data_IF_006207894846
#
_entry.id   IF_006207894846
#
_cell.length_a   1.000
_cell.length_b   1.000
_cell.length_c   1.000
_cell.angle_alpha   90.00
_cell.angle_beta   90.00
_cell.angle_gamma   90.00
#
_symmetry.space_group_name_H-M   'P 1'
#
loop_
_entity.id
_entity.type
_entity.pdbx_description
1 polymer ?
#
# COMPACT_ATOMS: atom_id res chain seq x y z
N UNK A 1 -8.58 -35.69 18.13
CA UNK A 1 -7.40 -35.89 18.87
C UNK A 1 -7.93 -34.87 20.41
N UNK A 2 -9.26 -34.67 20.76
CA UNK A 2 -9.40 -33.76 22.48
C UNK A 2 -8.36 -32.62 21.93
N UNK A 3 -7.45 -31.88 21.08
CA UNK A 3 -6.56 -30.97 21.73
C UNK A 3 -7.63 -29.91 20.54
N UNK A 4 -7.49 -28.78 20.49
CA UNK A 4 -8.03 -27.36 19.68
C UNK A 4 -6.95 -26.93 18.89
N UNK A 5 -7.69 -27.44 17.51
CA UNK A 5 -6.37 -27.61 15.93
C UNK A 5 -5.35 -25.78 16.25
N UNK A 6 -5.81 -25.24 16.45
CA UNK A 6 -4.71 -23.40 16.78
C UNK A 6 -3.69 -23.81 17.68
N UNK A 7 -3.20 -25.66 18.48
CA UNK A 7 -2.63 -26.03 19.11
C UNK A 7 -1.16 -26.50 18.01
N UNK A 8 -1.64 -26.71 17.22
CA UNK A 8 -0.70 -27.60 16.02
C UNK A 8 0.23 -26.34 15.62
N UNK A 9 1.25 -26.69 15.11
CA UNK A 9 2.40 -25.86 14.51
C UNK A 9 2.31 -25.39 13.18
N UNK A 10 1.68 -26.17 12.17
CA UNK A 10 1.02 -25.86 10.98
C UNK A 10 -0.31 -25.60 11.13
N UNK A 11 -1.11 -24.65 11.91
CA UNK A 11 -1.95 -23.99 12.52
C UNK A 11 -1.82 -23.18 12.95
N UNK A 12 -0.69 -22.78 13.91
CA UNK A 12 -0.26 -21.88 14.18
C UNK A 12 0.50 -20.54 13.35
N UNK A 13 1.35 -21.19 12.36
CA UNK A 13 1.48 -20.39 11.10
C UNK A 13 0.73 -19.49 10.67
N UNK A 14 -0.43 -19.87 9.96
CA UNK A 14 -1.89 -19.00 9.45
C UNK A 14 -2.54 -18.29 10.24
N UNK A 15 -2.96 -18.80 11.16
CA UNK A 15 -3.12 -17.72 12.41
C UNK A 15 -2.62 -16.51 12.95
N UNK A 16 -1.25 -16.90 13.23
CA UNK A 16 -0.05 -15.78 13.17
C UNK A 16 0.34 -14.85 11.98
N UNK A 17 -0.45 -15.25 10.69
CA UNK A 17 -0.17 -14.45 9.51
C UNK A 17 -1.50 -13.96 9.21
N UNK A 18 -2.66 -14.40 9.49
CA UNK A 18 -3.82 -13.88 9.96
C UNK A 18 -4.06 -12.61 10.99
N UNK A 19 -3.47 -13.08 12.08
CA UNK A 19 -3.20 -11.93 13.36
C UNK A 19 -1.92 -10.95 13.07
N UNK A 20 -1.11 -11.15 12.27
CA UNK A 20 -0.74 -9.45 11.67
C UNK A 20 -1.13 -8.99 10.68
N UNK A 21 -1.87 -9.90 9.86
CA UNK A 21 -2.27 -8.67 9.19
C UNK A 21 -3.06 -7.96 9.47
N UNK A 22 -4.69 -8.60 10.13
CA UNK A 22 -5.46 -7.82 11.31
C UNK A 22 -4.89 -6.63 11.63
N UNK A 23 -3.69 -6.78 12.47
CA UNK A 23 -3.07 -5.82 13.19
C UNK A 23 -2.62 -4.43 12.32
N UNK A 24 -1.92 -5.06 10.93
CA UNK A 24 -1.53 -4.12 9.74
C UNK A 24 -2.74 -3.13 9.57
N UNK A 25 -3.94 -4.13 9.03
CA UNK A 25 -5.04 -3.22 8.64
C UNK A 25 -6.14 -2.44 9.24
N UNK A 26 -5.76 -2.94 10.53
CA UNK A 26 -6.50 -1.88 11.39
C UNK A 26 -5.22 -0.71 11.53
N UNK A 27 -4.57 -0.98 12.11
CA UNK A 27 -3.51 0.41 12.17
C UNK A 27 -3.73 1.23 11.03
N UNK A 28 -4.01 0.52 9.27
CA UNK A 28 -4.08 1.77 8.39
C UNK A 28 -5.42 2.53 8.27
N UNK A 29 -6.45 1.41 8.80
CA UNK A 29 -7.79 2.22 9.17
C UNK A 29 -7.69 3.32 9.94
N UNK A 30 -7.44 2.88 11.11
CA UNK A 30 -6.88 4.21 12.14
C UNK A 30 -6.19 5.31 11.51
N UNK A 31 -5.21 5.10 11.28
CA UNK A 31 -4.25 6.37 10.42
C UNK A 31 -5.41 7.16 9.30
N UNK A 32 -5.91 5.97 8.54
CA UNK A 32 -6.53 7.24 7.41
C UNK A 32 -7.53 8.06 7.75
N UNK A 33 -8.48 7.32 9.19
CA UNK A 33 -9.28 8.07 9.44
C UNK A 33 -9.07 9.30 9.93
N UNK A 34 -8.01 9.17 10.81
CA UNK A 34 -7.28 10.27 11.91
C UNK A 34 -6.53 11.42 10.94
N UNK A 35 -6.45 10.67 9.15
CA UNK A 35 -5.54 12.04 8.75
C UNK A 35 -7.05 12.56 7.91
N UNK A 36 -8.70 12.16 7.48
CA UNK A 36 -9.57 12.72 7.17
C UNK A 36 -10.09 13.27 8.62
N UNK A 37 -10.01 13.57 10.23
CA UNK A 37 -10.79 13.80 10.76
C UNK A 37 -9.28 14.75 11.27
N UNK A 38 -8.42 15.06 10.66
CA UNK A 38 -7.35 16.43 10.73
C UNK A 38 -7.91 16.84 9.47
N UNK A 39 -8.54 16.86 8.75
CA UNK A 39 -9.09 17.72 7.78
C UNK A 39 -7.95 18.01 6.22
N UNK A 40 -6.99 16.58 6.51
CA UNK A 40 -6.37 16.22 5.19
C UNK A 40 -7.59 15.36 4.07
N UNK A 41 -6.92 15.67 2.94
CA UNK A 41 -7.52 14.86 1.61
C UNK A 41 -6.88 13.96 0.76
N UNK A 42 -6.90 12.79 1.63
CA UNK A 42 -5.65 11.68 1.23
C UNK A 42 -5.86 11.01 0.45
N UNK A 43 -6.21 11.38 -1.01
CA UNK A 43 -6.80 10.86 -2.36
C UNK A 43 -5.78 9.53 -2.80
N UNK A 44 -4.26 9.64 -2.82
CA UNK A 44 -3.50 8.59 -2.63
C UNK A 44 -3.29 7.92 -1.52
N UNK A 45 -3.20 7.95 -0.54
CA UNK A 45 -3.40 7.52 0.67
C UNK A 45 -4.36 6.52 1.01
N UNK A 46 -5.86 6.94 0.33
CA UNK A 46 -7.19 6.23 0.36
C UNK A 46 -7.09 5.25 -0.86
N UNK A 47 -6.52 5.32 -1.92
CA UNK A 47 -6.25 4.57 -3.12
C UNK A 47 -4.78 2.82 -2.61
N UNK A 48 -3.91 3.63 -1.37
CA UNK A 48 -3.10 2.87 -0.89
C UNK A 48 -4.21 1.65 -0.14
N UNK A 49 -4.63 2.43 0.88
CA UNK A 49 -5.85 1.70 2.04
C UNK A 49 -6.31 0.45 1.17
N UNK A 50 -7.02 1.01 0.37
CA UNK A 50 -8.30 0.32 -0.50
C UNK A 50 -7.76 -1.00 -1.00
N UNK A 51 -6.27 -0.74 -1.90
CA UNK A 51 -5.40 -1.66 -2.45
C UNK A 51 -5.09 -2.95 -1.32
N UNK A 52 -4.69 -2.25 -0.01
CA UNK A 52 -3.86 -3.29 0.74
C UNK A 52 -5.02 -3.97 1.50
N UNK A 53 -5.71 -3.13 1.99
CA UNK A 53 -6.64 -3.67 2.75
C UNK A 53 -7.58 -4.94 2.35
N UNK A 54 -8.59 -4.65 0.90
CA UNK A 54 -8.86 -5.89 0.02
C UNK A 54 -7.52 -7.15 -0.18
N UNK A 55 -6.66 -6.71 -0.33
CA UNK A 55 -5.62 -8.23 -0.63
C UNK A 55 -5.32 -8.75 0.33
N UNK A 56 -5.01 -7.66 1.86
CA UNK A 56 -4.68 -8.54 3.04
C UNK A 56 -5.91 -9.12 3.42
N UNK A 57 -7.46 -8.51 3.33
CA UNK A 57 -8.45 -9.33 3.70
C UNK A 57 -8.76 -10.57 2.93
N UNK A 58 -8.01 -10.70 1.64
CA UNK A 58 -8.52 -12.11 0.47
C UNK A 58 -7.32 -13.40 1.25
N UNK A 59 -6.10 -12.47 1.54
CA UNK A 59 -5.38 -13.27 2.48
C UNK A 59 -5.74 -13.98 3.91
N UNK A 60 -6.08 -13.25 4.56
CA UNK A 60 -6.69 -13.69 6.13
C UNK A 60 -8.21 -14.75 5.77
N UNK A 61 -8.74 -14.46 4.68
CA UNK A 61 -10.23 -14.99 4.35
C UNK A 61 -9.38 -16.95 3.97
N UNK A 62 -8.68 -16.65 2.89
CA UNK A 62 -8.01 -18.27 2.47
C UNK A 62 -7.40 -18.40 3.59
N UNK A 63 -5.96 -17.97 4.22
CA UNK A 63 -5.84 -18.58 5.60
C UNK A 63 -6.85 -19.25 6.20
N UNK A 64 -7.99 -18.43 6.92
CA UNK A 64 -9.44 -19.02 7.47
C UNK A 64 -9.77 -20.30 7.01
N UNK A 65 -10.09 -20.29 5.56
CA UNK A 65 -10.71 -21.39 4.70
C UNK A 65 -9.75 -22.65 5.15
N UNK A 66 -8.33 -22.25 4.93
CA UNK A 66 -7.64 -23.50 5.21
C UNK A 66 -7.20 -24.06 6.33
N UNK A 67 -7.38 -23.16 7.67
CA UNK A 67 -7.44 -23.92 8.84
C UNK A 67 -9.08 -24.29 9.07
N UNK A 68 -9.87 -23.97 8.79
CA UNK A 68 -11.02 -24.59 9.07
C UNK A 68 -11.69 -25.67 8.79
N UNK A 69 -11.10 -25.43 7.19
CA UNK A 69 -11.07 -27.35 5.95
C UNK A 69 -12.55 -26.85 5.19
N UNK A 70 -12.97 -28.39 5.70
CA UNK A 70 -14.54 -28.71 5.18
C UNK A 70 -15.20 -28.10 5.63
N UNK A 71 -15.29 -27.33 6.68
CA UNK A 71 -16.66 -26.83 8.03
C UNK A 71 -16.19 -25.15 7.00
N UNK A 72 -15.49 -25.24 6.22
CA UNK A 72 -15.53 -23.73 5.57
C UNK A 72 -16.06 -23.89 3.90
N UNK A 73 -16.04 -25.06 3.55
CA UNK A 73 -17.21 -25.37 2.20
C UNK A 73 -18.24 -25.68 2.77
N UNK A 74 -18.66 -26.30 3.43
CA UNK A 74 -20.06 -26.99 3.75
C UNK A 74 -20.94 -25.55 4.19
N UNK A 75 -21.55 -24.94 3.41
CA UNK A 75 -22.76 -24.37 3.62
C UNK A 75 -23.46 -24.86 4.57
N UNK A 76 -23.80 -23.81 5.77
CA UNK A 76 -24.96 -24.45 6.91
C UNK A 76 -24.39 -22.71 7.79
N UNK A 77 -25.73 -23.07 8.81
CA UNK A 77 -25.86 -22.47 10.15
C UNK A 77 -24.33 -22.15 10.47
N UNK A 78 -23.55 -22.98 11.03
CA UNK A 78 -21.65 -22.83 11.24
C UNK A 78 -21.16 -22.52 10.63
N UNK A 79 -21.34 -22.15 9.26
CA UNK A 79 -20.22 -21.53 8.38
C UNK A 79 -19.75 -19.93 8.97
N UNK A 80 -19.12 -19.84 9.11
CA UNK A 80 -19.12 -18.32 9.11
C UNK A 80 -18.17 -18.00 7.92
N UNK A 81 -17.27 -18.15 7.60
CA UNK A 81 -16.22 -18.21 6.55
C UNK A 81 -16.54 -18.04 5.27
N UNK A 82 -17.73 -19.02 4.58
CA UNK A 82 -18.02 -19.55 3.24
C UNK A 82 -18.50 -18.10 2.81
N UNK A 83 -19.64 -17.51 3.41
CA UNK A 83 -19.98 -16.05 2.82
C UNK A 83 -18.98 -15.05 2.70
N UNK A 84 -18.01 -15.14 3.71
CA UNK A 84 -17.08 -14.27 3.42
C UNK A 84 -16.11 -14.03 1.88
N UNK A 85 -15.84 -15.76 2.09
CA UNK A 85 -15.32 -15.94 0.71
C UNK A 85 -15.78 -15.43 -0.39
N UNK A 86 -17.22 -15.87 -0.99
CA UNK A 86 -17.90 -15.52 -2.18
C UNK A 86 -18.00 -13.81 -2.01
N UNK A 87 -17.71 -12.80 -1.13
CA UNK A 87 -17.82 -11.87 -1.30
C UNK A 87 -16.46 -11.11 -1.74
N UNK A 88 -15.41 -11.75 -1.36
CA UNK A 88 -14.19 -10.83 -1.64
C UNK A 88 -13.79 -10.62 -3.22
N UNK A 89 -14.50 -10.67 -4.18
CA UNK A 89 -14.29 -10.42 -5.36
C UNK A 89 -15.05 -9.13 -5.49
N UNK A 90 -15.93 -8.94 -4.95
CA UNK A 90 -16.85 -7.30 -4.46
C UNK A 90 -15.97 -6.31 -4.01
N UNK A 91 -14.92 -6.82 -3.44
CA UNK A 91 -13.98 -5.90 -2.27
C UNK A 91 -13.07 -5.43 -3.18
N UNK A 92 -12.28 -6.64 -4.19
CA UNK A 92 -11.76 -6.37 -5.03
C UNK A 92 -12.13 -5.34 -6.42
N UNK A 93 -13.32 -5.50 -6.81
CA UNK A 93 -14.13 -5.22 -8.01
C UNK A 93 -14.76 -3.30 -7.89
N UNK A 94 -15.43 -3.44 -6.39
CA UNK A 94 -15.86 -1.94 -6.50
C UNK A 94 -15.15 -1.22 -5.80
N UNK A 95 -15.55 0.04 -5.98
CA UNK A 95 -15.15 1.22 -5.72
C UNK A 95 -13.44 1.90 -6.25
N UNK A 96 -13.33 1.38 -7.76
CA UNK A 96 -12.17 0.88 -8.17
C UNK A 96 -11.39 0.11 -7.81
N UNK A 97 -11.41 -0.99 -9.57
CA UNK A 97 -10.68 -2.43 -9.36
C UNK A 97 -9.69 -2.13 -8.73
N UNK A 98 -9.17 -3.36 -8.35
CA UNK A 98 -8.10 -2.92 -7.70
C UNK A 98 -6.61 -3.05 -8.41
N UNK A 99 -6.56 -3.16 -9.61
CA UNK A 99 -5.96 -3.07 -10.85
C UNK A 99 -5.97 -1.77 -11.52
N UNK A 100 -6.70 -0.94 -11.48
CA UNK A 100 -6.90 0.66 -11.63
C UNK A 100 -6.59 1.20 -10.80
N UNK A 101 -6.86 0.59 -9.22
CA UNK A 101 -6.52 1.73 -7.96
C UNK A 101 -4.76 1.48 -7.69
N UNK A 102 -4.34 0.39 -8.36
CA UNK A 102 -2.34 0.59 -8.21
C UNK A 102 -2.32 1.15 -9.51
N UNK A 103 -2.69 0.86 -10.49
CA UNK A 103 -1.77 1.31 -11.97
C UNK A 103 -2.02 3.08 -11.77
N UNK A 104 -3.55 3.60 -11.91
CA UNK A 104 -3.89 4.83 -11.99
C UNK A 104 -4.00 5.69 -11.07
N UNK A 105 -4.40 5.46 -9.91
CA UNK A 105 -4.47 5.94 -8.06
C UNK A 105 -3.28 5.91 -7.64
N UNK A 106 -2.26 4.94 -7.51
CA UNK A 106 -1.31 4.85 -6.56
C UNK A 106 -0.15 5.57 -7.67
N UNK A 107 0.09 4.65 -8.74
CA UNK A 107 1.29 5.25 -9.56
C UNK A 107 1.08 6.23 -10.10
N UNK A 108 0.07 6.43 -10.75
CA UNK A 108 -0.26 7.59 -11.61
C UNK A 108 -0.55 8.88 -10.93
N UNK A 109 -1.30 8.99 -10.27
CA UNK A 109 -1.35 10.33 -9.36
C UNK A 109 -0.75 10.34 -7.94
N UNK A 110 -0.09 9.02 -7.68
CA UNK A 110 0.93 9.69 -6.47
C UNK A 110 2.58 9.66 -7.11
N UNK A 111 2.76 9.23 -8.29
CA UNK A 111 3.68 9.70 -9.22
C UNK A 111 4.30 11.19 -9.54
N UNK A 112 3.24 12.02 -9.76
CA UNK A 112 2.17 12.98 -10.22
C UNK A 112 2.57 13.84 -9.55
N UNK A 113 2.24 13.66 -8.24
CA UNK A 113 1.93 14.37 -7.11
C UNK A 113 2.83 14.45 -6.01
N UNK A 114 4.03 13.50 -5.71
CA UNK A 114 4.84 13.09 -4.66
C UNK A 114 6.07 13.43 -5.16
N UNK A 115 5.67 13.09 -6.77
CA UNK A 115 8.14 13.11 -7.33
C UNK A 115 7.63 14.69 -7.60
N UNK A 116 9.38 14.93 -7.21
CA UNK A 116 9.86 16.66 -7.51
C UNK A 116 9.69 16.96 -8.72
N UNK A 117 9.56 16.49 -9.81
CA UNK A 117 9.91 16.79 -11.08
C UNK A 117 9.17 16.21 -11.92
N UNK A 118 8.11 15.34 -11.97
CA UNK A 118 7.21 14.48 -12.78
C UNK A 118 6.53 15.93 -13.36
N UNK A 119 5.80 16.42 -11.98
CA UNK A 119 4.90 17.84 -12.73
C UNK A 119 5.15 18.44 -13.12
N UNK A 120 6.44 18.91 -12.80
CA UNK A 120 7.73 20.00 -13.22
C UNK A 120 7.16 20.21 -15.20
N UNK A 121 7.29 18.47 -15.15
CA UNK A 121 7.73 18.32 -16.61
C UNK A 121 6.46 18.13 -17.30
N UNK A 122 5.12 17.61 -16.73
CA UNK A 122 3.78 17.80 -17.44
C UNK A 122 3.20 18.99 -17.69
N UNK A 123 3.67 19.90 -16.92
CA UNK A 123 3.61 21.35 -17.16
C UNK A 123 4.12 22.12 -18.38
N UNK A 124 5.28 21.98 -17.95
CA UNK A 124 6.33 22.77 -19.19
C UNK A 124 5.84 21.86 -20.84
N UNK A 125 5.58 20.81 -20.54
CA UNK A 125 5.06 19.67 -22.13
C UNK A 125 3.37 20.70 -22.49
N UNK A 126 2.58 21.26 -21.86
CA UNK A 126 1.79 21.78 -21.68
C UNK A 126 1.98 23.31 -21.87
N UNK A 127 2.95 23.82 -21.90
CA UNK A 127 3.22 25.21 -21.90
C UNK A 127 2.74 25.86 -23.68
N UNK A 128 2.23 26.80 -23.90
CA UNK A 128 2.05 27.38 -25.27
C UNK A 128 3.11 28.25 -26.02
N UNK A 129 4.04 28.83 -25.25
CA UNK A 129 5.27 29.05 -25.57
C UNK A 129 6.33 28.49 -25.80
N UNK A 130 6.60 28.00 -27.19
CA UNK A 130 7.65 26.81 -27.83
C UNK A 130 8.74 27.00 -27.05
N UNK A 131 9.28 28.63 -26.97
CA UNK A 131 11.00 28.57 -25.85
C UNK A 131 10.31 28.60 -24.80
N UNK A 132 9.67 28.95 -23.72
CA UNK A 132 9.37 28.55 -22.12
C UNK A 132 9.50 26.92 -22.14
N UNK A 133 8.50 26.20 -23.33
CA UNK A 133 7.77 24.99 -22.56
C UNK A 133 9.88 24.54 -23.03
N UNK A 134 10.51 24.14 -23.85
CA UNK A 134 11.63 24.05 -23.79
C UNK A 134 12.58 24.09 -22.72
N UNK A 135 12.67 25.62 -22.54
CA UNK A 135 13.67 25.85 -21.07
C UNK A 135 13.03 24.96 -19.68
N UNK A 136 11.69 25.40 -19.85
CA UNK A 136 11.12 24.72 -18.51
C UNK A 136 11.19 22.98 -18.65
N UNK A 137 10.91 22.57 -19.50
CA UNK A 137 11.53 21.10 -19.62
C UNK A 137 12.60 20.27 -19.41
N UNK A 138 13.39 21.31 -19.87
CA UNK A 138 15.04 21.38 -19.84
C UNK A 138 15.84 21.25 -18.56
N UNK A 139 15.26 22.38 -17.86
CA UNK A 139 15.60 22.38 -16.42
C UNK A 139 14.63 21.52 -15.17
N UNK A 140 13.61 20.71 -15.64
CA UNK A 140 12.66 19.83 -14.59
C UNK A 140 13.46 18.22 -15.36
N UNK A 141 14.06 18.08 -16.37
CA UNK A 141 14.70 17.12 -17.39
C UNK A 141 16.35 16.79 -16.36
N UNK A 142 16.77 18.11 -16.39
CA UNK A 142 18.11 17.69 -16.07
C UNK A 142 18.32 17.66 -14.61
N UNK A 143 16.98 18.03 -13.48
CA UNK A 143 16.87 18.18 -12.32
C UNK A 143 16.37 16.91 -11.72
N UNK A 144 15.80 16.41 -12.79
CA UNK A 144 15.06 14.75 -12.63
C UNK A 144 16.01 13.65 -12.88
N UNK A 145 16.97 13.85 -13.63
CA UNK A 145 17.98 12.44 -13.82
C UNK A 145 19.11 12.82 -12.58
N UNK A 146 19.42 14.31 -12.50
CA UNK A 146 20.16 14.59 -10.69
C UNK A 146 19.52 13.98 -9.51
N UNK A 147 18.50 13.91 -9.74
CA UNK A 147 17.99 13.01 -8.70
C UNK A 147 17.69 11.56 -8.15
N UNK A 148 17.58 11.09 -9.80
CA UNK A 148 17.60 9.88 -10.13
C UNK A 148 19.05 9.06 -9.35
N UNK A 149 20.00 9.70 -10.13
CA UNK A 149 21.83 9.13 -10.07
C UNK A 149 21.92 10.02 -8.50
N UNK A 150 21.56 10.86 -7.72
CA UNK A 150 21.46 11.26 -6.22
C UNK A 150 20.97 9.72 -5.16
N UNK A 151 19.72 9.72 -5.71
CA UNK A 151 19.21 8.57 -4.95
C UNK A 151 19.20 6.88 -5.14
N UNK A 152 19.89 6.92 -6.37
CA UNK A 152 21.09 5.23 -6.36
C UNK A 152 21.93 5.63 -5.98
N UNK A 153 22.66 6.68 -6.12
CA UNK A 153 23.71 6.53 -4.99
C UNK A 153 23.96 6.63 -3.73
N UNK A 154 23.04 7.00 -3.17
CA UNK A 154 22.70 7.09 -1.79
C UNK A 154 21.59 5.98 -1.42
N UNK A 155 21.20 5.46 -2.11
CA UNK A 155 20.48 4.42 -2.08
C UNK A 155 21.50 2.96 -1.59
N UNK A 156 22.95 2.99 -2.35
CA UNK A 156 23.91 2.27 -2.72
C UNK A 156 24.78 2.32 -0.89
N UNK A 157 25.09 3.87 -0.94
CA UNK A 157 25.97 3.80 0.40
C UNK A 157 24.75 3.08 1.64
N UNK A 158 23.68 3.48 1.64
CA UNK A 158 22.71 3.07 2.75
C UNK A 158 22.40 1.47 2.83
N UNK A 159 22.79 1.00 1.54
CA UNK A 159 22.50 -0.47 1.18
C UNK A 159 23.48 -1.04 2.22
N UNK A 160 25.32 -0.42 1.32
CA UNK A 160 26.47 -1.22 2.09
C UNK A 160 26.35 -1.15 3.40
N UNK A 161 26.14 0.07 4.31
CA UNK A 161 26.49 0.94 5.61
C UNK A 161 25.06 0.56 6.50
N UNK A 162 24.26 -0.59 5.96
CA UNK A 162 22.90 -0.89 6.96
C UNK A 162 22.35 0.58 7.45
N UNK A 163 22.64 1.48 6.35
CA UNK A 163 21.72 3.00 7.16
C UNK A 163 22.19 3.65 8.06
N UNK A 164 23.97 3.23 8.76
CA UNK A 164 24.34 3.73 9.75
C UNK A 164 24.49 5.32 9.36
N UNK A 165 24.54 5.81 8.19
CA UNK A 165 24.63 7.24 8.25
C UNK A 165 23.64 8.38 8.25
N UNK A 166 22.01 7.33 7.53
CA UNK A 166 20.94 7.74 7.81
C UNK A 166 21.16 8.85 9.25
N UNK A 167 20.49 10.03 8.65
CA UNK A 167 19.97 11.50 9.58
C UNK A 167 18.70 10.92 9.60
N UNK A 168 17.62 10.77 10.96
CA UNK A 168 16.30 10.94 11.36
C UNK A 168 16.28 12.27 11.35
N UNK A 169 14.96 13.10 10.33
CA UNK A 169 14.56 14.22 10.55
C UNK A 169 14.44 14.81 11.90
N UNK A 170 14.76 15.76 12.44
CA UNK A 170 14.38 16.05 13.65
C UNK A 170 12.72 16.57 13.86
N UNK A 171 12.09 16.68 13.43
CA UNK A 171 10.41 16.32 12.92
C UNK A 171 9.88 15.41 13.71
N UNK A 172 10.69 14.16 13.47
CA UNK A 172 10.10 12.95 13.74
C UNK A 172 10.29 12.63 14.78
N UNK A 173 9.10 12.29 15.78
CA UNK A 173 9.12 11.98 17.02
C UNK A 173 10.22 10.50 17.39
N UNK A 174 10.91 10.69 17.86
CA UNK A 174 11.75 9.34 18.42
C UNK A 174 10.82 8.13 18.89
N UNK A 175 9.82 8.34 18.88
CA UNK A 175 8.61 7.11 19.47
C UNK A 175 8.10 6.46 18.15
N UNK A 176 8.22 6.84 17.19
CA UNK A 176 7.80 6.27 15.91
C UNK A 176 8.92 5.79 15.12
#
# INVERSE_FOLDING_TARGET
>A
FKTPIGKFEGIEEPIARMGGNLYMMDATRVLTAAAVDLGEKPAVLSGIAKFHLTERNRQVINDGMDVVGGKGICMGPSNFLGAAYMQIPVSITVEGANILTRSLIIYGQGAIRCHPYVLKEIEAARESDPAKASAAFDEALFGHVGFVVSNLARSLVTGLTGSHFVRIPADVAPEM
#
